data_IF_414705461051
#
_entry.id   IF_414705461051
#
_cell.length_a   1.000
_cell.length_b   1.000
_cell.length_c   1.000
_cell.angle_alpha   90.00
_cell.angle_beta   90.00
_cell.angle_gamma   90.00
#
_symmetry.space_group_name_H-M   'P 1'
#
loop_
_entity.id
_entity.type
_entity.pdbx_description
1 polymer ?
#
# COMPACT_ATOMS: atom_id res chain seq x y z
N UNK A 1 38.82 -39.31 -23.14
CA UNK A 1 38.61 -37.93 -22.43
C UNK A 1 37.09 -37.89 -22.53
N UNK A 2 36.16 -38.23 -21.37
CA UNK A 2 34.84 -38.11 -21.32
C UNK A 2 34.61 -36.89 -20.69
N UNK A 3 34.16 -35.59 -21.33
CA UNK A 3 33.52 -34.50 -19.88
C UNK A 3 31.98 -34.73 -19.46
N UNK A 4 32.59 -34.51 -17.85
CA UNK A 4 31.52 -34.86 -17.60
C UNK A 4 30.48 -34.09 -17.32
N UNK A 5 29.36 -33.42 -17.71
CA UNK A 5 28.27 -32.53 -18.13
C UNK A 5 27.99 -32.29 -16.73
N UNK A 6 28.49 -31.57 -15.40
CA UNK A 6 27.25 -31.36 -14.34
C UNK A 6 26.45 -30.68 -14.60
N UNK A 7 25.31 -31.34 -13.97
CA UNK A 7 23.96 -31.32 -14.23
C UNK A 7 23.43 -30.38 -12.60
N UNK A 8 23.66 -28.70 -12.84
CA UNK A 8 23.91 -28.12 -11.32
C UNK A 8 22.20 -28.11 -11.25
N UNK A 9 21.75 -28.83 -10.46
CA UNK A 9 20.51 -28.91 -10.11
C UNK A 9 20.29 -27.78 -8.91
N UNK A 10 19.55 -26.71 -9.40
CA UNK A 10 19.66 -25.44 -8.49
C UNK A 10 18.06 -25.80 -8.40
N UNK A 11 18.05 -26.54 -7.38
CA UNK A 11 16.92 -26.57 -6.72
C UNK A 11 16.42 -25.22 -5.92
N UNK A 12 16.00 -24.41 -6.93
CA UNK A 12 15.74 -22.69 -6.20
C UNK A 12 14.70 -23.08 -5.09
N UNK A 13 14.47 -23.36 -3.84
CA UNK A 13 13.30 -23.54 -2.97
C UNK A 13 12.50 -22.63 -3.17
N UNK A 14 11.39 -23.47 -3.40
CA UNK A 14 9.93 -22.99 -3.76
C UNK A 14 9.22 -22.32 -2.45
N UNK A 15 9.76 -21.42 -2.82
CA UNK A 15 9.30 -20.35 -1.56
C UNK A 15 7.53 -20.36 -1.55
N UNK A 16 7.29 -20.71 -0.49
CA UNK A 16 5.68 -20.89 -0.61
C UNK A 16 4.80 -19.26 -0.46
N UNK A 17 4.24 -19.16 -0.50
CA UNK A 17 3.88 -17.41 -0.71
C UNK A 17 3.31 -17.23 1.01
N UNK A 18 4.18 -16.44 1.27
CA UNK A 18 3.87 -16.11 3.46
C UNK A 18 2.63 -16.19 3.57
N UNK A 19 1.89 -16.69 4.62
CA UNK A 19 0.39 -16.60 4.31
C UNK A 19 0.63 -15.59 5.57
N UNK A 20 -0.76 -14.46 5.42
CA UNK A 20 -0.90 -13.53 6.10
C UNK A 20 0.46 -12.78 6.08
N UNK A 21 0.76 -12.60 5.15
CA UNK A 21 1.72 -11.57 4.92
C UNK A 21 1.70 -9.76 4.20
N UNK A 22 2.10 -8.86 4.77
CA UNK A 22 2.25 -7.92 4.86
C UNK A 22 2.25 -7.53 3.01
N UNK A 23 1.77 -6.22 2.38
CA UNK A 23 1.59 -6.04 1.08
C UNK A 23 3.07 -5.57 0.73
N UNK A 24 4.12 -5.29 1.34
CA UNK A 24 4.89 -5.64 1.28
C UNK A 24 5.58 -6.64 0.71
N UNK A 25 5.85 -7.85 1.89
CA UNK A 25 6.35 -9.01 1.83
C UNK A 25 5.66 -10.22 0.95
N UNK A 26 4.78 -9.58 0.11
CA UNK A 26 3.80 -10.20 -1.18
C UNK A 26 4.69 -9.53 -2.22
N UNK A 27 4.73 -8.05 -2.25
CA UNK A 27 5.34 -7.61 -3.44
C UNK A 27 6.99 -8.41 -3.17
N UNK A 28 7.99 -8.29 -2.51
CA UNK A 28 9.09 -9.30 -2.42
C UNK A 28 9.31 -10.41 -2.49
N UNK A 29 7.95 -10.98 -2.17
CA UNK A 29 7.92 -12.78 -2.72
C UNK A 29 7.72 -12.39 -4.23
N UNK A 30 6.49 -12.31 -4.92
CA UNK A 30 6.17 -12.54 -6.61
C UNK A 30 7.54 -11.59 -7.58
N UNK A 31 8.17 -10.65 -6.64
CA UNK A 31 9.09 -9.75 -7.81
C UNK A 31 10.57 -10.79 -7.24
N UNK A 32 10.73 -11.45 -6.57
CA UNK A 32 12.20 -12.43 -6.50
C UNK A 32 11.66 -13.59 -7.35
N UNK A 33 10.47 -14.24 -7.25
CA UNK A 33 9.86 -15.50 -7.68
C UNK A 33 9.75 -15.42 -9.04
N UNK A 34 9.67 -14.12 -9.98
CA UNK A 34 9.55 -13.49 -11.19
C UNK A 34 11.13 -13.10 -12.01
N UNK A 35 12.30 -13.42 -10.96
CA UNK A 35 13.09 -12.88 -11.17
C UNK A 35 13.51 -11.33 -11.82
N UNK A 36 12.66 -10.45 -11.17
CA UNK A 36 12.51 -9.21 -11.41
C UNK A 36 13.44 -8.74 -10.63
N UNK A 37 14.36 -7.70 -11.02
CA UNK A 37 15.62 -6.66 -9.48
C UNK A 37 15.04 -5.49 -8.94
N UNK A 38 14.82 -4.92 -7.68
CA UNK A 38 14.82 -3.76 -7.60
C UNK A 38 14.75 -2.67 -8.32
N UNK A 39 15.49 -2.33 -9.41
CA UNK A 39 16.05 -1.27 -10.18
C UNK A 39 14.94 -1.58 -11.62
N UNK A 40 14.62 -2.79 -11.90
CA UNK A 40 13.78 -2.89 -12.97
C UNK A 40 12.47 -2.75 -12.51
N UNK A 41 12.40 -3.21 -11.52
CA UNK A 41 10.73 -2.71 -10.86
C UNK A 41 10.71 -1.08 -10.55
N UNK A 42 11.92 -0.60 -9.63
CA UNK A 42 11.75 1.15 -9.80
C UNK A 42 11.51 1.70 -11.12
N UNK A 43 12.23 1.30 -11.68
CA UNK A 43 11.75 2.08 -13.81
C UNK A 43 10.41 1.55 -14.04
N UNK A 44 9.60 0.63 -13.69
CA UNK A 44 8.12 0.88 -14.40
C UNK A 44 7.19 1.85 -12.98
N UNK A 45 7.78 1.67 -11.92
CA UNK A 45 6.94 2.01 -10.85
C UNK A 45 7.65 3.72 -10.89
N UNK A 46 8.47 4.35 -12.07
CA UNK A 46 9.25 5.91 -12.40
C UNK A 46 9.45 6.36 -10.83
N UNK A 47 9.80 5.29 -9.87
CA UNK A 47 10.67 5.94 -8.55
C UNK A 47 12.17 5.28 -8.45
N UNK A 48 13.11 5.47 -7.42
CA UNK A 48 14.17 5.02 -7.23
C UNK A 48 14.01 3.58 -6.46
N UNK A 49 15.30 3.25 -6.44
CA UNK A 49 15.30 1.75 -6.11
C UNK A 49 15.06 1.30 -4.31
N UNK A 50 15.39 2.96 -4.17
CA UNK A 50 15.57 2.93 -2.51
C UNK A 50 14.04 3.32 -2.29
N UNK A 51 12.68 3.37 -3.22
CA UNK A 51 11.72 3.43 -2.90
C UNK A 51 11.12 2.24 -3.11
N UNK A 52 11.48 0.98 -3.80
CA UNK A 52 10.80 -0.02 -3.79
C UNK A 52 11.38 -0.82 -2.78
N UNK A 53 12.53 -0.58 -2.35
CA UNK A 53 12.77 -1.05 -0.61
C UNK A 53 12.21 -0.80 0.45
N UNK A 54 12.09 0.49 0.22
CA UNK A 54 10.54 0.83 1.24
C UNK A 54 9.36 0.41 1.33
N UNK A 55 8.74 0.14 0.07
CA UNK A 55 7.50 -1.07 -0.04
C UNK A 55 7.87 -2.37 0.38
N UNK A 56 8.78 -2.70 -0.36
CA UNK A 56 8.93 -3.92 0.51
C UNK A 56 9.54 -3.89 2.03
N UNK A 57 9.43 -3.03 2.31
CA UNK A 57 9.65 -3.39 3.73
C UNK A 57 8.71 -2.84 4.92
N UNK A 58 7.55 -2.51 3.88
CA UNK A 58 6.33 -1.86 4.69
C UNK A 58 6.79 -0.57 4.84
N UNK A 59 7.81 0.09 5.03
CA UNK A 59 8.24 1.52 5.55
C UNK A 59 7.51 2.61 4.77
N UNK A 60 6.85 2.40 3.65
CA UNK A 60 5.99 3.02 2.88
C UNK A 60 4.86 2.03 1.83
N UNK A 61 3.39 2.76 2.18
CA UNK A 61 2.08 1.73 2.30
C UNK A 61 2.23 1.72 0.50
N UNK A 62 2.17 0.63 -0.07
CA UNK A 62 1.66 0.15 -1.53
C UNK A 62 0.09 0.70 -1.87
N UNK A 63 -0.23 1.80 -2.60
CA UNK A 63 -1.56 2.80 -2.96
C UNK A 63 -1.82 1.99 -4.24
N UNK A 64 -3.06 1.80 -4.48
CA UNK A 64 -3.62 1.68 -5.29
C UNK A 64 -3.12 1.57 -6.82
N UNK A 65 -2.63 2.70 -7.63
CA UNK A 65 -1.74 3.25 -8.78
C UNK A 65 -0.53 2.68 -8.56
N UNK A 66 0.12 2.32 -7.45
CA UNK A 66 1.39 1.59 -7.82
C UNK A 66 0.71 -0.40 -7.63
N UNK A 67 -0.11 -0.62 -6.71
CA UNK A 67 -0.56 -2.00 -6.87
C UNK A 67 -1.12 -2.43 -8.06
N UNK A 68 -1.47 -1.56 -9.23
CA UNK A 68 -2.13 -2.05 -10.23
C UNK A 68 -0.44 -1.76 -10.98
N UNK A 69 0.02 -0.97 -10.84
CA UNK A 69 1.51 -0.92 -12.04
C UNK A 69 2.23 -2.36 -11.96
N UNK A 70 2.56 -2.85 -10.05
CA UNK A 70 3.06 -4.36 -9.76
C UNK A 70 2.17 -5.71 -10.55
N UNK A 71 0.74 -5.13 -10.47
CA UNK A 71 0.70 -6.62 -10.66
C UNK A 71 0.83 -6.90 -11.86
N UNK A 72 0.79 -5.71 -12.78
CA UNK A 72 1.04 -5.89 -14.45
C UNK A 72 2.20 -6.21 -14.52
N UNK A 73 3.29 -5.50 -13.70
CA UNK A 73 4.90 -6.03 -13.95
C UNK A 73 5.11 -7.75 -13.42
N UNK A 74 4.45 -8.24 -12.00
CA UNK A 74 4.54 -9.50 -11.71
C UNK A 74 3.47 -10.00 -12.05
N UNK A 75 2.60 -10.02 -13.03
CA UNK A 75 1.70 -11.35 -13.79
C UNK A 75 0.61 -11.71 -12.03
N UNK A 76 0.27 -10.65 -11.30
CA UNK A 76 -0.36 -11.05 -10.56
C UNK A 76 -1.91 -9.82 -10.29
N UNK A 77 -2.98 -10.39 -9.42
CA UNK A 77 -3.92 -9.66 -8.84
C UNK A 77 -3.22 -8.43 -8.30
N UNK A 78 -3.57 -7.09 -8.63
CA UNK A 78 -3.21 -6.41 -7.69
C UNK A 78 -4.26 -6.02 -5.85
N UNK A 79 -5.19 -6.53 -6.00
CA UNK A 79 -5.84 -7.29 -4.81
C UNK A 79 -4.49 -8.06 -3.76
N UNK A 80 -3.72 -8.85 -4.31
CA UNK A 80 -2.77 -9.61 -3.59
C UNK A 80 -1.67 -8.62 -2.51
N UNK A 81 -2.12 -7.19 -2.87
CA UNK A 81 -1.25 -6.45 -2.67
C UNK A 81 -2.15 -5.18 -1.52
N UNK A 82 -3.28 -5.05 -1.60
CA UNK A 82 -4.33 -4.35 -0.73
C UNK A 82 -4.50 -5.02 0.65
N UNK A 83 -4.57 -4.71 1.57
CA UNK A 83 -5.03 -4.40 3.00
C UNK A 83 -5.94 -3.44 2.99
N UNK A 84 -6.69 -3.60 4.28
CA UNK A 84 -8.11 -2.67 4.68
C UNK A 84 -7.33 -1.41 4.44
N UNK A 85 -5.85 -0.85 4.98
CA UNK A 85 -5.19 0.64 4.61
C UNK A 85 -5.68 0.82 2.95
N UNK A 86 -4.91 -0.11 2.06
CA UNK A 86 -5.14 0.57 1.15
C UNK A 86 -6.08 0.43 0.47
N UNK A 87 -7.38 -0.54 1.00
CA UNK A 87 -8.85 -0.54 0.40
C UNK A 87 -9.37 1.14 0.65
N UNK A 88 -9.17 1.69 2.09
CA UNK A 88 -9.78 2.92 2.63
C UNK A 88 -9.32 4.21 1.79
N UNK A 89 -7.99 4.09 1.33
CA UNK A 89 -7.10 4.67 0.71
C UNK A 89 -8.04 4.83 -1.24
N UNK A 90 -8.80 3.98 -1.19
CA UNK A 90 -9.24 3.59 -3.27
C UNK A 90 -9.95 5.29 -3.20
N UNK A 91 -9.70 5.62 -4.06
CA UNK A 91 -10.61 6.85 -5.30
C UNK A 91 -12.09 7.08 -4.30
N UNK A 92 -12.18 8.14 -3.29
CA UNK A 92 -13.54 8.65 -2.88
C UNK A 92 -13.10 8.19 -1.02
N UNK A 93 -11.94 7.85 -0.81
CA UNK A 93 -11.61 7.93 0.77
C UNK A 93 -11.82 9.30 0.98
N UNK A 94 -11.78 10.10 0.04
CA UNK A 94 -11.78 12.05 0.94
C UNK A 94 -13.30 12.16 1.39
N UNK A 95 -14.15 11.65 0.61
CA UNK A 95 -15.54 11.46 0.74
C UNK A 95 -15.76 10.95 2.23
N UNK A 96 -15.32 9.56 2.41
CA UNK A 96 -15.49 8.99 3.70
C UNK A 96 -14.87 9.58 4.60
N UNK A 97 -13.85 10.18 4.87
CA UNK A 97 -13.04 11.24 5.86
C UNK A 97 -14.08 12.51 6.21
N UNK A 98 -14.83 12.94 4.85
CA UNK A 98 -15.68 14.25 5.18
C UNK A 98 -17.07 13.76 6.02
N UNK A 99 -17.66 12.34 5.65
CA UNK A 99 -18.47 11.92 6.13
C UNK A 99 -18.30 11.48 7.72
N UNK A 100 -17.35 10.84 8.22
CA UNK A 100 -16.60 10.54 9.36
C UNK A 100 -16.66 11.79 10.07
N UNK A 101 -15.87 12.88 9.65
CA UNK A 101 -15.92 14.16 10.07
C UNK A 101 -17.45 14.79 10.58
N UNK A 102 -18.05 14.74 9.60
CA UNK A 102 -19.55 15.36 9.73
C UNK A 102 -20.38 14.39 10.90
N UNK A 103 -20.22 13.43 11.41
CA UNK A 103 -20.74 12.57 12.29
C UNK A 103 -20.75 12.53 13.47
N UNK A 104 -19.33 13.27 13.40
CA UNK A 104 -18.94 14.07 14.65
C UNK A 104 -19.21 15.69 14.90
N UNK A 105 -19.79 15.76 13.95
CA UNK A 105 -20.31 17.34 13.99
C UNK A 105 -19.40 18.24 14.10
N UNK A 106 -17.63 18.30 13.90
CA UNK A 106 -16.53 18.94 14.24
C UNK A 106 -15.85 19.55 12.37
N UNK A 107 -15.72 20.91 12.58
CA UNK A 107 -14.69 21.51 11.85
C UNK A 107 -13.21 21.06 11.17
N UNK A 108 -12.93 20.94 9.97
CA UNK A 108 -11.57 20.54 9.72
C UNK A 108 -10.75 21.01 10.67
N UNK A 109 -10.77 22.29 11.11
CA UNK A 109 -9.58 22.58 12.34
C UNK A 109 -9.75 21.93 13.64
N UNK A 110 -10.91 21.65 13.96
CA UNK A 110 -11.52 20.72 15.14
C UNK A 110 -11.17 19.32 15.17
N UNK A 111 -11.11 18.61 13.51
CA UNK A 111 -10.76 17.56 13.55
C UNK A 111 -9.15 17.03 13.26
N UNK A 112 -8.41 18.10 12.77
CA UNK A 112 -6.98 17.76 12.58
C UNK A 112 -6.26 17.52 13.37
N UNK A 113 -6.18 18.40 14.78
CA UNK A 113 -5.55 17.62 15.74
C UNK A 113 -6.01 16.49 16.59
N UNK A 114 -7.53 15.82 16.08
CA UNK A 114 -7.50 14.99 16.45
C UNK A 114 -6.93 13.61 16.00
N UNK A 115 -7.00 13.41 14.62
CA UNK A 115 -5.90 12.66 13.69
C UNK A 115 -4.58 12.53 13.83
N UNK A 116 -4.08 13.99 14.50
CA UNK A 116 -2.22 14.54 14.60
C UNK A 116 -2.11 15.50 13.40
N UNK A 117 -2.46 16.00 12.74
CA UNK A 117 -2.12 16.62 11.39
C UNK A 117 -2.86 18.13 11.37
N UNK A 118 -2.18 18.57 10.50
CA UNK A 118 -2.63 20.38 10.24
C UNK A 118 -3.97 20.09 9.90
N UNK A 119 -4.59 21.07 9.46
CA UNK A 119 -6.17 21.65 9.21
C UNK A 119 -5.90 21.59 7.58
N UNK A 120 -5.17 22.41 6.70
CA UNK A 120 -4.62 22.20 5.48
C UNK A 120 -4.41 20.26 5.05
N UNK A 121 -4.00 19.73 5.84
CA UNK A 121 -3.67 18.23 5.36
C UNK A 121 -5.26 17.57 5.17
N UNK A 122 -6.13 17.83 6.29
CA UNK A 122 -7.06 17.50 6.15
C UNK A 122 -8.22 18.04 4.88
N UNK A 123 -7.80 18.90 4.73
CA UNK A 123 -8.76 19.85 3.12
C UNK A 123 -8.03 18.81 1.99
N UNK A 124 -6.91 18.91 2.28
CA UNK A 124 -5.93 18.08 0.81
C UNK A 124 -6.27 16.90 0.78
N UNK A 125 -6.46 15.38 2.12
CA UNK A 125 -7.48 14.35 2.53
C UNK A 125 -8.80 14.64 1.63
N UNK A 126 -9.94 15.59 2.01
CA UNK A 126 -11.14 15.59 1.55
C UNK A 126 -11.40 16.02 0.21
N UNK A 127 -10.26 16.50 -0.12
CA UNK A 127 -10.09 16.93 -1.83
C UNK A 127 -9.76 16.11 -2.96
N UNK A 128 -8.97 15.26 -2.03
CA UNK A 128 -8.29 14.11 -2.59
C UNK A 128 -6.97 14.84 -4.04
N UNK A 129 -6.66 15.85 -3.16
CA UNK A 129 -5.30 16.50 -4.00
C UNK A 129 -4.17 15.92 -4.00
N UNK A 130 -3.68 15.84 -5.32
CA UNK A 130 -1.99 14.99 -5.59
C UNK A 130 -2.18 13.39 -4.69
N UNK A 131 -2.57 12.70 -5.09
CA UNK A 131 -2.77 11.53 -4.08
C UNK A 131 -2.25 11.78 -2.55
N UNK A 132 -2.62 12.40 -2.11
CA UNK A 132 -1.53 12.50 -0.68
C UNK A 132 -3.25 12.04 0.42
N UNK A 133 -2.55 10.75 0.83
CA UNK A 133 -3.52 9.50 1.27
C UNK A 133 -3.26 10.43 3.13
N UNK A 134 -4.07 9.84 3.93
CA UNK A 134 -3.89 9.75 5.42
C UNK A 134 -2.55 8.79 5.75
N UNK A 135 -1.69 8.77 6.38
CA UNK A 135 -0.85 8.15 7.34
C UNK A 135 -1.41 6.70 7.37
N UNK A 136 -1.14 6.00 7.98
CA UNK A 136 -1.79 4.85 8.69
C UNK A 136 -2.07 5.21 10.40
N UNK A 137 -1.17 5.93 10.66
CA UNK A 137 -1.58 6.23 12.40
C UNK A 137 -2.85 6.98 12.01
N UNK A 138 -2.92 8.16 10.72
CA UNK A 138 -4.22 8.78 11.28
C UNK A 138 -5.53 8.31 10.67
N UNK A 139 -5.26 6.76 9.33
CA UNK A 139 -6.04 6.05 9.39
C UNK A 139 -6.98 5.09 10.49
N UNK A 140 -5.64 4.78 11.06
CA UNK A 140 -6.29 3.95 12.22
C UNK A 140 -7.03 5.07 13.75
N UNK A 141 -6.88 6.17 13.53
CA UNK A 141 -7.72 6.82 14.42
C UNK A 141 -9.04 7.16 13.61
N UNK A 142 -8.83 7.29 12.25
CA UNK A 142 -10.46 7.59 11.29
C UNK A 142 -11.04 6.27 11.40
N UNK A 143 -10.69 5.30 11.85
CA UNK A 143 -11.21 3.86 11.39
C UNK A 143 -12.02 3.49 12.70
N UNK A 144 -11.42 4.01 13.96
CA UNK A 144 -11.85 3.68 15.32
C UNK A 144 -12.98 5.03 15.13
N UNK A 145 -12.93 6.07 14.75
CA UNK A 145 -13.79 7.06 14.94
C UNK A 145 -15.44 6.67 13.80
N UNK A 146 -14.91 5.62 12.90
CA UNK A 146 -16.22 5.46 12.20
C UNK A 146 -16.96 4.54 12.82
N UNK A 147 -15.99 3.91 13.13
CA UNK A 147 -16.93 2.12 14.14
C UNK A 147 -17.70 3.27 15.33
N UNK A 148 -16.98 4.22 16.01
CA UNK A 148 -18.11 4.47 16.67
C UNK A 148 -19.14 5.17 16.52
N UNK A 149 -19.38 5.96 15.33
CA UNK A 149 -20.72 6.54 14.92
C UNK A 149 -21.25 5.46 13.82
N UNK A 150 -20.75 4.33 13.60
CA UNK A 150 -21.34 3.40 12.41
C UNK A 150 -21.70 3.78 11.37
N UNK A 151 -20.35 4.61 10.73
CA UNK A 151 -20.36 5.14 9.29
C UNK A 151 -19.32 3.65 8.67
N UNK A 152 -19.88 3.49 7.81
CA UNK A 152 -19.63 2.84 6.71
C UNK A 152 -17.78 3.06 6.16
N UNK A 153 -16.89 2.05 5.97
CA UNK A 153 -15.20 2.83 5.42
C UNK A 153 -15.10 1.70 4.27
N UNK A 154 -15.96 0.75 4.79
CA UNK A 154 -15.21 -0.61 3.48
C UNK A 154 -15.63 0.27 1.82
#
# INVERSE_FOLDING_TARGET
MRLGKVLVNLAIPMISKPENASPGAILQYYREKNGISKSELADILGMTEYGVVNLEKGFNPIHYKNAVLIGKALNIDPEELMDEYTRFCLPGFGKKIKAIRAAYGVSQKDFAPIVGVDRSTVSIWEAEINEHHPSREAYNIIKKMAKEKGVDIS
#
